data_IF_589276612967
#
_entry.id   IF_589276612967
#
_cell.length_a   1.000
_cell.length_b   1.000
_cell.length_c   1.000
_cell.angle_alpha   90.00
_cell.angle_beta   90.00
_cell.angle_gamma   90.00
#
_symmetry.space_group_name_H-M   'P 1'
#
loop_
_entity.id
_entity.type
_entity.pdbx_description
1 polymer ?
#
# COMPACT_ATOMS: atom_id res chain seq x y z
N UNK A 1 -5.34 0.23 -18.84
CA UNK A 1 -5.14 0.95 -17.47
C UNK A 1 -5.40 2.00 -16.64
N UNK A 2 -6.33 1.54 -15.30
CA UNK A 2 -6.99 3.12 -14.72
C UNK A 2 -5.95 3.55 -13.88
N UNK A 3 -5.64 4.63 -13.90
CA UNK A 3 -4.41 5.34 -12.95
C UNK A 3 -4.95 6.01 -12.38
N UNK A 4 -4.63 6.12 -10.54
CA UNK A 4 -4.85 6.51 -9.16
C UNK A 4 -3.87 8.11 -9.69
N UNK A 5 -4.91 8.92 -9.26
CA UNK A 5 -3.95 10.05 -8.45
C UNK A 5 -3.56 10.61 -7.09
N UNK A 6 -2.39 11.15 -7.01
CA UNK A 6 -1.97 10.63 -6.15
C UNK A 6 -1.16 11.93 -5.65
N UNK A 7 -1.01 12.65 -4.26
CA UNK A 7 -0.48 13.68 -3.51
C UNK A 7 0.65 13.06 -2.93
N UNK A 8 2.26 13.46 -3.09
CA UNK A 8 3.62 12.89 -2.24
C UNK A 8 3.28 14.01 -1.16
N UNK A 9 3.48 13.80 0.25
CA UNK A 9 3.83 14.01 1.28
C UNK A 9 5.05 13.51 2.03
N UNK A 10 6.53 13.49 1.96
CA UNK A 10 7.53 13.36 2.58
C UNK A 10 7.36 14.24 4.39
N UNK A 11 7.15 13.12 4.81
CA UNK A 11 7.54 13.10 6.36
C UNK A 11 8.88 12.70 6.86
N UNK A 12 9.37 13.57 7.72
CA UNK A 12 10.84 13.70 8.34
C UNK A 12 11.06 12.66 9.07
N UNK A 13 9.81 12.24 9.96
CA UNK A 13 9.85 11.20 10.80
C UNK A 13 9.69 10.36 10.37
N UNK A 14 9.04 9.31 9.13
CA UNK A 14 8.87 8.41 8.86
C UNK A 14 9.56 7.51 7.82
N UNK A 15 10.21 6.75 7.86
CA UNK A 15 11.24 5.63 6.83
C UNK A 15 9.85 4.73 6.36
N UNK A 16 8.86 5.16 5.99
CA UNK A 16 8.11 4.08 5.88
C UNK A 16 6.76 4.89 4.51
N UNK A 17 6.56 4.18 3.89
CA UNK A 17 5.60 4.59 2.82
C UNK A 17 4.09 4.36 3.04
N UNK A 18 2.91 5.56 3.53
CA UNK A 18 2.26 5.50 4.01
C UNK A 18 1.27 5.78 2.53
N UNK A 19 0.05 5.02 2.67
CA UNK A 19 -1.43 5.56 1.33
C UNK A 19 -2.37 5.83 2.71
N UNK A 20 -2.79 6.76 2.01
CA UNK A 20 -4.08 7.54 2.67
C UNK A 20 -5.42 6.18 2.70
N UNK A 21 -6.26 6.59 3.74
CA UNK A 21 -7.86 5.22 2.85
C UNK A 21 -8.28 5.79 1.96
N UNK A 22 -8.21 6.84 1.35
CA UNK A 22 -8.84 7.49 -0.28
C UNK A 22 -7.73 6.48 -1.19
N UNK A 23 -6.57 6.83 -1.06
CA UNK A 23 -5.57 5.66 -2.19
C UNK A 23 -5.78 3.92 -2.03
N UNK A 24 -5.78 3.17 -0.99
CA UNK A 24 -6.41 2.34 -0.58
C UNK A 24 -7.86 2.08 -1.07
N UNK A 25 -9.02 2.57 -0.87
CA UNK A 25 -9.98 2.63 -1.60
C UNK A 25 -10.03 2.78 -3.10
N UNK A 26 -9.21 3.57 -4.00
CA UNK A 26 -9.43 3.82 -5.43
C UNK A 26 -8.62 2.58 -5.84
N UNK A 27 -7.22 2.39 -5.50
CA UNK A 27 -6.29 0.82 -5.92
C UNK A 27 -7.14 -0.67 -5.20
N UNK A 28 -8.22 -0.09 -4.82
CA UNK A 28 -8.90 -1.36 -4.29
C UNK A 28 -8.35 -2.28 -3.92
N UNK A 29 -7.70 -2.07 -2.68
CA UNK A 29 -6.59 -3.11 -1.42
C UNK A 29 -7.70 -3.15 -0.25
N UNK A 30 -7.64 -4.42 0.08
CA UNK A 30 -7.89 -4.98 1.09
C UNK A 30 -6.50 -4.73 2.36
N UNK A 31 -6.50 -4.66 3.67
CA UNK A 31 -5.57 -5.00 4.73
C UNK A 31 -6.21 -6.10 5.10
N UNK A 32 -4.99 -6.90 5.01
CA UNK A 32 -5.21 -7.91 6.03
C UNK A 32 -4.20 -8.12 7.30
N UNK A 33 -2.95 -7.23 7.40
CA UNK A 33 -2.37 -7.01 8.40
C UNK A 33 -1.35 -6.06 8.50
N UNK A 34 -1.65 -4.89 8.41
CA UNK A 34 -1.22 -3.89 7.78
C UNK A 34 0.52 -3.66 8.53
N UNK A 35 0.62 -4.11 9.83
CA UNK A 35 1.81 -4.05 10.29
C UNK A 35 2.80 -5.03 10.32
N UNK A 36 1.65 -5.93 9.45
CA UNK A 36 3.31 -6.83 8.64
C UNK A 36 3.11 -6.94 7.06
N UNK A 37 2.75 -5.94 7.02
CA UNK A 37 2.62 -5.63 5.51
C UNK A 37 1.64 -6.53 4.56
N UNK A 38 1.07 -7.07 5.14
CA UNK A 38 0.05 -8.17 4.24
C UNK A 38 -1.25 -7.61 3.57
N UNK A 39 -1.62 -7.44 2.42
CA UNK A 39 -2.61 -6.64 1.66
C UNK A 39 -3.26 -7.74 0.49
N UNK A 40 -4.25 -7.47 0.08
CA UNK A 40 -4.59 -8.35 -1.38
C UNK A 40 -5.48 -7.00 -1.97
N UNK A 41 -5.86 -6.88 -3.18
CA UNK A 41 -6.90 -6.61 -4.11
C UNK A 41 -8.33 -6.80 -3.37
N UNK A 42 -8.84 -6.21 -3.50
CA UNK A 42 -10.37 -6.64 -2.85
C UNK A 42 -11.46 -7.52 -3.75
N UNK A 43 -10.87 -7.53 -4.87
CA UNK A 43 -11.82 -8.46 -6.00
C UNK A 43 -11.23 -9.98 -5.86
N UNK A 44 -9.95 -9.88 -5.59
CA UNK A 44 -8.67 -11.31 -4.76
C UNK A 44 -9.43 -12.01 -3.98
N UNK A 45 -9.52 -13.29 -4.02
CA UNK A 45 -9.54 -14.58 -3.27
C UNK A 45 -9.21 -14.29 -2.07
N UNK A 46 -9.69 -14.63 -0.82
CA UNK A 46 -8.81 -14.33 0.42
C UNK A 46 -7.27 -15.19 0.88
N UNK A 47 -7.73 -16.06 0.40
CA UNK A 47 -6.10 -16.75 0.10
C UNK A 47 -5.14 -16.23 -0.81
N UNK A 48 -5.53 -15.08 -1.85
CA UNK A 48 -4.33 -14.80 -2.37
C UNK A 48 -3.72 -13.25 -1.40
N UNK A 49 -3.06 -13.41 -0.78
CA UNK A 49 -2.36 -12.48 0.50
C UNK A 49 -1.15 -11.94 -0.43
N UNK A 50 -0.59 -10.87 -0.01
CA UNK A 50 0.55 -9.94 -0.87
C UNK A 50 1.16 -9.47 0.22
N UNK A 51 2.48 -9.75 0.01
CA UNK A 51 3.50 -8.61 1.44
C UNK A 51 4.07 -7.63 0.50
N UNK A 52 3.88 -6.34 1.09
CA UNK A 52 4.65 -5.02 0.95
C UNK A 52 6.06 -5.40 0.36
N UNK A 53 6.56 -4.37 -0.54
CA UNK A 53 7.79 -4.98 -0.98
C UNK A 53 8.81 -4.00 0.59
N UNK A 54 9.70 -4.53 1.08
CA UNK A 54 11.06 -3.84 1.49
C UNK A 54 11.17 -2.67 1.12
N UNK A 55 11.87 -1.40 1.93
CA UNK A 55 12.58 -0.63 1.39
C UNK A 55 13.96 -0.47 0.60
N UNK A 56 13.75 -0.39 0.00
CA UNK A 56 15.06 0.03 -1.24
C UNK A 56 15.70 1.51 -0.71
N UNK A 57 16.93 1.23 -0.24
CA UNK A 57 17.40 2.82 0.25
C UNK A 57 18.93 2.94 -0.95
N UNK A 58 18.76 4.16 -2.25
CA UNK A 58 19.52 4.04 -2.87
C UNK A 58 20.51 5.27 -2.15
N UNK A 59 21.82 4.98 -2.34
CA UNK A 59 23.38 5.84 -2.13
C UNK A 59 24.06 6.45 -3.68
#
# INVERSE_FOLDING_TARGET
TKWVEADLIISPLADEVLLSDKMISELNIALEDPGRGYWRFAWEPKEKVRRSEPPRYWK
#
